data_IF_319452393806
#
_entry.id   IF_319452393806
#
_cell.length_a   1.000
_cell.length_b   1.000
_cell.length_c   1.000
_cell.angle_alpha   90.00
_cell.angle_beta   90.00
_cell.angle_gamma   90.00
#
_symmetry.space_group_name_H-M   'P 1'
#
loop_
_entity.id
_entity.type
_entity.pdbx_description
1 polymer ?
#
# COMPACT_ATOMS: atom_id res chain seq x y z
N UNK A 1 14.50 8.26 0.30
CA UNK A 1 14.13 6.88 -0.76
C UNK A 1 15.22 7.06 -1.66
N UNK A 2 15.85 5.89 -2.34
CA UNK A 2 17.30 6.33 -3.31
C UNK A 2 15.89 6.58 -4.78
N UNK A 3 16.68 7.20 -5.42
CA UNK A 3 16.51 7.23 -6.66
C UNK A 3 17.22 5.96 -7.30
N UNK A 4 16.38 5.18 -8.38
CA UNK A 4 16.33 3.72 -8.80
C UNK A 4 16.94 4.00 -9.95
N UNK A 5 18.18 3.53 -10.37
CA UNK A 5 18.17 2.95 -11.81
C UNK A 5 17.40 2.52 -12.46
N UNK A 6 17.24 2.20 -14.25
CA UNK A 6 16.30 1.64 -14.86
C UNK A 6 16.58 -0.10 -15.16
N UNK A 7 17.36 -0.47 -14.58
CA UNK A 7 17.62 -1.92 -14.42
C UNK A 7 16.73 -2.47 -13.03
N UNK A 8 16.96 -1.45 -12.22
CA UNK A 8 16.28 -1.22 -10.40
C UNK A 8 14.96 -1.13 -10.40
N UNK A 9 14.92 -0.39 -11.04
CA UNK A 9 13.35 -0.34 -11.44
C UNK A 9 12.44 -1.77 -12.34
N UNK A 10 12.98 -1.81 -13.25
CA UNK A 10 12.59 -2.80 -13.88
C UNK A 10 12.32 -4.64 -12.82
N UNK A 11 13.73 -4.19 -11.95
CA UNK A 11 13.47 -5.15 -11.51
C UNK A 11 12.45 -5.70 -10.29
N UNK A 12 12.76 -4.03 -9.57
CA UNK A 12 11.87 -3.77 -8.06
C UNK A 12 10.30 -4.55 -8.56
N UNK A 13 9.99 -3.45 -9.72
CA UNK A 13 8.65 -3.92 -10.45
C UNK A 13 8.39 -5.60 -11.07
N UNK A 14 9.02 -6.35 -11.35
CA UNK A 14 8.77 -7.49 -11.32
C UNK A 14 8.52 -8.06 -10.32
N UNK A 15 9.47 -8.03 -8.94
CA UNK A 15 9.38 -8.02 -7.83
C UNK A 15 8.32 -8.15 -7.20
N UNK A 16 7.67 -6.74 -6.96
CA UNK A 16 6.43 -6.53 -6.84
C UNK A 16 5.11 -7.04 -7.36
N UNK A 17 5.04 -7.30 -9.18
CA UNK A 17 3.99 -8.14 -9.67
C UNK A 17 4.16 -9.62 -9.23
N UNK A 18 5.30 -10.10 -9.00
CA UNK A 18 5.36 -11.75 -8.54
C UNK A 18 4.67 -11.70 -7.20
N UNK A 19 5.62 -11.37 -5.94
CA UNK A 19 5.99 -11.24 -4.52
C UNK A 19 5.63 -10.48 -3.78
N UNK A 20 4.86 -9.14 -4.47
CA UNK A 20 4.25 -8.30 -3.48
C UNK A 20 2.65 -7.60 -3.49
N UNK A 21 2.40 -6.95 -2.30
CA UNK A 21 1.09 -6.41 -2.48
C UNK A 21 1.16 -5.19 -2.10
N UNK A 22 -0.04 -4.41 -2.90
CA UNK A 22 0.06 -2.96 -2.33
C UNK A 22 -1.54 -2.68 -1.99
N UNK A 23 -1.29 -2.36 -0.87
CA UNK A 23 -2.59 -2.35 -0.21
C UNK A 23 -3.64 -1.40 0.84
N UNK A 24 -4.68 -0.79 0.99
CA UNK A 24 -5.21 0.33 1.77
C UNK A 24 -5.45 -0.05 3.29
N UNK A 25 -5.41 0.10 4.34
CA UNK A 25 -6.68 -0.68 5.35
C UNK A 25 -7.28 0.66 5.52
N UNK A 26 -8.24 0.85 6.18
CA UNK A 26 -9.01 1.49 6.91
C UNK A 26 -9.26 0.68 8.64
N UNK A 27 -8.30 1.23 9.48
CA UNK A 27 -8.47 1.33 11.03
C UNK A 27 -9.25 1.66 11.97
N UNK A 28 -10.20 1.76 12.48
CA UNK A 28 -10.61 2.80 13.53
C UNK A 28 -9.39 3.22 14.57
N UNK A 29 -9.71 4.57 14.64
CA UNK A 29 -8.57 4.91 15.22
C UNK A 29 -9.71 6.76 15.71
N UNK A 30 -9.79 7.22 16.99
CA UNK A 30 -10.31 8.16 17.49
C UNK A 30 -9.65 8.75 17.21
N UNK A 31 -8.25 9.50 17.12
CA UNK A 31 -7.52 10.47 17.19
C UNK A 31 -7.85 10.49 15.98
N UNK A 32 -8.18 10.44 14.52
CA UNK A 32 -8.63 11.04 13.17
C UNK A 32 -10.05 11.49 12.83
N UNK A 33 -9.92 12.65 12.58
CA UNK A 33 -10.98 13.67 12.99
C UNK A 33 -12.72 12.56 12.17
N UNK A 34 -11.81 11.70 11.49
CA UNK A 34 -13.19 10.60 10.44
C UNK A 34 -13.64 9.33 11.69
N UNK A 35 -13.05 9.32 12.52
CA UNK A 35 -12.79 7.77 13.83
C UNK A 35 -11.85 6.84 12.74
N UNK A 36 -11.70 6.75 11.39
CA UNK A 36 -10.59 6.35 10.86
C UNK A 36 -9.46 6.51 10.67
N UNK A 37 -8.35 5.74 10.55
CA UNK A 37 -6.75 6.23 10.03
C UNK A 37 -6.99 5.08 8.37
N UNK A 38 -6.45 6.01 7.55
CA UNK A 38 -6.45 5.44 6.29
C UNK A 38 -4.58 4.81 5.87
N UNK A 39 -4.66 3.49 6.45
CA UNK A 39 -3.23 2.59 6.18
C UNK A 39 -2.45 2.09 5.38
N UNK A 40 -1.97 3.17 4.68
CA UNK A 40 -1.79 2.48 3.23
C UNK A 40 -0.12 1.35 3.01
N UNK A 41 0.01 0.45 2.44
CA UNK A 41 1.55 -0.39 2.59
C UNK A 41 2.10 -0.82 1.54
N UNK A 42 3.03 -1.03 0.99
CA UNK A 42 4.01 -1.87 0.13
C UNK A 42 4.17 -2.97 0.65
N UNK A 43 4.29 -4.55 0.02
CA UNK A 43 5.00 -4.99 1.19
C UNK A 43 5.09 -6.40 -0.30
N UNK A 44 6.86 -6.39 0.43
CA UNK A 44 7.57 -7.84 -0.85
C UNK A 44 7.26 -8.77 0.56
N UNK A 45 7.33 -10.14 -0.12
CA UNK A 45 6.79 -11.43 0.77
C UNK A 45 7.89 -12.28 0.23
N UNK A 46 8.76 -13.16 1.07
CA UNK A 46 9.93 -14.38 0.67
C UNK A 46 9.47 -15.02 1.79
N UNK A 47 10.48 -16.45 1.31
CA UNK A 47 10.57 -17.12 2.62
C UNK A 47 11.64 -16.64 3.61
N UNK A 48 12.02 -16.76 4.85
CA UNK A 48 12.84 -16.43 5.86
C UNK A 48 14.14 -16.90 5.56
N UNK A 49 14.48 -18.14 5.42
CA UNK A 49 15.01 -18.50 4.32
C UNK A 49 16.03 -17.24 3.38
N UNK A 50 15.37 -16.55 2.70
CA UNK A 50 15.90 -15.48 1.98
C UNK A 50 16.03 -13.89 2.58
N UNK A 51 15.95 -14.16 3.66
CA UNK A 51 16.06 -12.84 4.64
C UNK A 51 16.77 -12.03 3.65
N UNK A 52 18.37 -12.39 3.34
CA UNK A 52 19.49 -11.39 2.70
C UNK A 52 18.81 -11.17 1.48
N UNK A 53 18.30 -11.65 0.95
CA UNK A 53 17.51 -10.90 -0.39
C UNK A 53 16.73 -9.53 -0.24
N UNK A 54 16.20 -9.65 1.29
CA UNK A 54 15.02 -8.43 1.20
C UNK A 54 15.83 -7.59 1.86
N UNK A 55 16.87 -8.03 2.56
CA UNK A 55 17.73 -7.05 3.14
C UNK A 55 18.47 -6.17 1.76
N UNK A 56 18.47 -6.76 0.81
CA UNK A 56 19.58 -6.15 -0.34
C UNK A 56 18.38 -4.93 -1.27
N UNK A 57 17.08 -5.87 -1.30
CA UNK A 57 15.62 -4.82 -1.98
C UNK A 57 15.95 -3.52 -1.07
N UNK A 58 15.79 -3.84 0.18
CA UNK A 58 16.36 -2.72 1.40
C UNK A 58 17.02 -1.94 1.46
N UNK A 59 18.38 -2.22 0.66
CA UNK A 59 18.92 -1.17 0.86
C UNK A 59 18.97 -0.61 -0.67
N UNK A 60 18.68 -1.26 -1.62
CA UNK A 60 18.48 -0.46 -2.98
C UNK A 60 17.43 0.40 -2.87
N UNK A 61 15.93 0.09 -2.37
CA UNK A 61 15.27 1.29 -1.68
C UNK A 61 15.43 2.50 -1.03
N UNK A 62 16.56 2.27 -0.16
CA UNK A 62 16.99 2.98 1.14
C UNK A 62 15.89 3.58 2.17
N UNK A 63 14.74 2.87 2.38
CA UNK A 63 13.59 2.97 3.22
C UNK A 63 12.87 2.09 3.63
N UNK A 64 12.02 1.54 4.71
CA UNK A 64 11.18 0.92 5.24
C UNK A 64 11.97 -0.04 6.02
N UNK A 65 11.16 -1.15 6.46
CA UNK A 65 11.33 -2.43 7.43
C UNK A 65 11.36 -3.75 6.85
N UNK A 66 12.30 -4.59 7.74
CA UNK A 66 11.67 -5.93 7.56
C UNK A 66 11.29 -6.43 8.83
N UNK A 67 10.40 -7.42 8.64
CA UNK A 67 9.37 -8.16 9.79
C UNK A 67 9.43 -9.79 9.22
N UNK A 68 9.71 -10.39 10.03
CA UNK A 68 9.70 -11.81 10.34
C UNK A 68 8.15 -12.27 10.97
N UNK A 69 7.56 -13.33 10.38
CA UNK A 69 6.56 -14.18 10.50
C UNK A 69 6.26 -15.32 11.14
N UNK A 70 5.52 -15.86 12.15
CA UNK A 70 5.83 -16.90 12.70
C UNK A 70 5.57 -18.63 12.11
N UNK A 71 4.89 -18.27 10.41
CA UNK A 71 4.74 -18.33 9.44
C UNK A 71 5.63 -19.12 8.54
N UNK A 72 6.99 -18.36 8.37
CA UNK A 72 7.88 -18.91 8.01
C UNK A 72 8.07 -17.97 7.03
N UNK A 73 7.11 -16.60 6.94
CA UNK A 73 7.91 -15.70 5.53
C UNK A 73 8.52 -14.66 6.18
N UNK A 74 8.79 -14.06 5.45
CA UNK A 74 9.53 -13.14 5.70
C UNK A 74 9.08 -11.57 4.84
N UNK A 75 8.69 -10.01 5.18
CA UNK A 75 7.83 -9.32 4.83
C UNK A 75 9.27 -7.95 4.89
N UNK A 76 9.09 -7.48 3.51
CA UNK A 76 10.23 -5.85 3.29
C UNK A 76 8.79 -5.03 3.43
N UNK A 77 8.54 -4.32 4.24
CA UNK A 77 7.33 -3.27 4.33
C UNK A 77 7.59 -1.42 4.15
N UNK A 78 6.77 -1.19 3.53
CA UNK A 78 6.86 0.22 3.37
C UNK A 78 5.76 0.92 3.64
N UNK A 79 5.61 1.76 4.75
CA UNK A 79 4.48 1.99 5.65
C UNK A 79 4.35 4.02 5.63
N UNK A 80 5.33 4.78 4.83
CA UNK A 80 5.71 5.65 4.75
C UNK A 80 5.35 6.30 3.41
N UNK A 81 3.94 7.12 3.21
CA UNK A 81 3.00 7.34 1.90
C UNK A 81 3.82 8.48 1.16
N UNK A 82 5.15 9.32 1.50
CA UNK A 82 5.92 9.68 0.72
C UNK A 82 6.83 8.65 -0.10
N UNK A 83 7.54 8.04 0.75
CA UNK A 83 8.33 6.80 0.45
C UNK A 83 7.92 5.76 -0.86
N UNK A 84 6.12 5.47 -0.69
CA UNK A 84 5.55 4.43 -1.12
C UNK A 84 5.33 5.57 -2.69
N UNK A 85 5.05 6.36 -2.71
CA UNK A 85 4.65 7.33 -3.60
C UNK A 85 5.65 7.53 -4.85
N UNK A 86 6.48 7.75 -4.19
CA UNK A 86 7.93 7.87 -5.14
C UNK A 86 8.52 6.72 -5.79
N UNK A 87 8.72 5.63 -5.21
CA UNK A 87 8.71 4.37 -5.61
C UNK A 87 7.58 3.99 -6.49
N UNK A 88 6.47 4.10 -6.34
CA UNK A 88 5.18 3.55 -7.17
C UNK A 88 5.44 4.21 -8.80
N UNK A 89 5.74 6.10 -8.54
CA UNK A 89 6.23 6.85 -9.88
C UNK A 89 7.49 5.91 -10.70
N UNK A 90 8.31 5.97 -10.09
CA UNK A 90 9.51 5.03 -10.60
C UNK A 90 9.54 3.84 -10.97
N UNK A 91 8.46 2.91 -10.50
CA UNK A 91 8.68 1.66 -11.37
C UNK A 91 7.08 0.83 -12.09
N UNK A 92 6.43 2.68 -11.84
CA UNK A 92 4.93 2.38 -12.91
C UNK A 92 5.19 1.82 -14.45
N UNK A 93 6.28 2.44 -15.17
CA UNK A 93 6.27 1.96 -16.64
C UNK A 93 6.69 0.64 -16.75
N UNK A 94 7.15 0.12 -15.71
CA UNK A 94 7.84 -1.57 -15.76
C UNK A 94 6.77 -2.89 -14.82
N UNK A 95 5.33 -2.14 -14.15
CA UNK A 95 4.82 -2.77 -13.73
C UNK A 95 3.86 -3.16 -14.73
N UNK A 96 3.70 -5.03 -14.87
CA UNK A 96 2.53 -5.38 -16.02
C UNK A 96 0.98 -5.67 -15.14
N UNK A 97 1.40 -6.74 -14.17
CA UNK A 97 0.42 -6.93 -13.44
C UNK A 97 0.04 -5.93 -12.53
N UNK A 98 0.34 -5.10 -11.71
CA UNK A 98 0.12 -4.63 -10.56
C UNK A 98 -0.02 -2.99 -10.66
N UNK A 99 0.03 -2.84 -12.57
CA UNK A 99 -0.24 -1.21 -12.61
C UNK A 99 -0.97 -0.94 -12.23
N UNK A 100 -2.30 -1.56 -12.59
CA UNK A 100 -3.69 -0.69 -12.03
C UNK A 100 -3.92 -0.27 -10.79
N UNK A 101 -3.52 -1.62 -9.73
CA UNK A 101 -3.29 -1.40 -8.40
C UNK A 101 -2.96 0.10 -8.09
N UNK A 102 -1.39 0.01 -8.63
CA UNK A 102 -0.32 1.56 -8.43
C UNK A 102 -0.77 2.63 -8.94
N UNK A 103 -1.44 2.47 -9.88
CA UNK A 103 -2.09 4.12 -10.14
C UNK A 103 -3.17 4.63 -9.36
N UNK A 104 -4.10 3.26 -8.84
CA UNK A 104 -4.82 3.59 -8.40
C UNK A 104 -4.88 4.01 -6.93
N UNK A 105 -3.54 3.53 -6.27
CA UNK A 105 -3.09 3.49 -4.96
C UNK A 105 -2.40 5.22 -4.78
N UNK A 106 -1.65 5.65 -5.97
CA UNK A 106 -1.14 6.94 -6.45
C UNK A 106 -2.33 7.99 -6.11
N UNK A 107 -3.53 7.80 -7.05
CA UNK A 107 -4.57 8.91 -7.29
C UNK A 107 -5.50 8.61 -5.12
N UNK A 108 -5.45 7.81 -5.20
CA UNK A 108 -6.51 7.55 -3.68
C UNK A 108 -4.97 8.59 -2.52
N UNK A 109 -3.49 8.54 -2.72
CA UNK A 109 -2.66 8.97 -1.95
C UNK A 109 -3.25 10.92 -2.22
N UNK A 110 -3.06 11.22 -3.30
CA UNK A 110 -3.55 12.28 -3.43
C UNK A 110 -5.01 12.82 -3.30
N UNK A 111 -5.69 11.92 -3.03
CA UNK A 111 -7.10 12.72 -2.94
C UNK A 111 -7.32 12.78 -1.70
N UNK A 112 -6.36 11.20 -0.39
CA UNK A 112 -6.39 11.78 0.78
C UNK A 112 -6.11 13.10 1.41
N UNK A 113 -4.85 13.70 0.50
CA UNK A 113 -4.28 14.65 1.11
C UNK A 113 -5.28 15.97 1.08
N UNK A 114 -6.13 15.65 0.40
CA UNK A 114 -7.13 16.59 -0.43
C UNK A 114 -8.73 16.78 0.81
N UNK A 115 -8.62 15.68 1.78
CA UNK A 115 -10.00 15.52 2.57
C UNK A 115 -10.18 16.33 3.83
N UNK A 116 -11.58 17.29 3.25
CA UNK A 116 -11.60 18.04 4.23
C UNK A 116 -13.30 17.98 4.87
N UNK A 117 -14.21 16.99 3.81
CA UNK A 117 -15.21 16.83 4.26
C UNK A 117 -15.58 15.33 4.55
N UNK A 118 -16.90 14.63 5.84
CA UNK A 118 -17.11 13.13 5.34
C UNK A 118 -17.33 12.72 3.95
N UNK A 119 -18.25 13.85 3.06
CA UNK A 119 -17.90 13.25 1.95
C UNK A 119 -17.13 13.23 1.33
N UNK A 120 -15.80 13.91 1.06
CA UNK A 120 -14.09 13.52 0.42
C UNK A 120 -13.91 12.05 1.28
N UNK A 121 -13.93 12.05 2.83
CA UNK A 121 -13.61 10.59 3.44
C UNK A 121 -14.38 9.77 2.85
N UNK A 122 -15.66 9.33 2.26
CA UNK A 122 -16.64 8.45 2.16
C UNK A 122 -15.95 8.12 0.65
N UNK A 123 -15.51 9.35 0.24
CA UNK A 123 -15.26 9.09 -1.44
C UNK A 123 -13.73 8.29 -2.13
N UNK A 124 -13.07 8.70 -0.72
CA UNK A 124 -11.81 7.91 -0.66
C UNK A 124 -11.81 6.32 -0.29
N UNK A 125 -12.80 6.37 0.98
CA UNK A 125 -13.27 4.81 1.41
C UNK A 125 -13.80 4.15 0.04
N UNK A 126 -14.59 4.17 -0.44
CA UNK A 126 -15.05 3.80 -1.67
C UNK A 126 -13.87 3.71 -2.78
N UNK A 127 -12.92 4.00 -2.91
CA UNK A 127 -11.62 4.12 -3.75
C UNK A 127 -11.04 2.85 -3.14
N UNK A 128 -10.59 3.19 -2.01
CA UNK A 128 -10.12 1.81 -1.58
C UNK A 128 -10.49 0.61 -1.88
N UNK A 129 -12.37 0.51 -1.60
CA UNK A 129 -13.10 -0.73 -1.60
C UNK A 129 -12.21 -1.06 -3.21
N UNK A 130 -12.48 -0.53 -4.01
CA UNK A 130 -12.13 -0.86 -5.48
C UNK A 130 -10.73 -1.02 -5.76
N UNK A 131 -9.51 -1.02 -4.89
CA UNK A 131 -8.44 -1.15 -4.92
C UNK A 131 -8.24 -2.52 -4.19
N UNK A 132 -9.10 -2.74 -3.17
CA UNK A 132 -9.39 -4.47 -2.70
C UNK A 132 -9.56 -5.43 -3.41
N UNK A 133 -10.50 -4.84 -4.45
CA UNK A 133 -10.88 -5.69 -5.57
C UNK A 133 -9.95 -6.17 -6.27
N UNK A 134 -9.25 -5.58 -6.54
CA UNK A 134 -8.00 -5.57 -7.71
C UNK A 134 -7.11 -6.46 -7.08
N UNK A 135 -7.24 -7.41 -5.89
CA UNK A 135 -5.86 -7.99 -4.74
C UNK A 135 -6.68 -9.22 -4.51
N UNK A 136 -5.71 -10.29 -4.84
CA UNK A 136 -6.38 -11.50 -4.77
C UNK A 136 -7.39 -11.98 -3.10
N UNK A 137 -6.50 -11.16 -2.30
CA UNK A 137 -7.28 -11.56 -0.78
C UNK A 137 -8.47 -10.35 -0.48
N UNK A 138 -9.73 -10.87 -0.23
CA UNK A 138 -10.89 -9.94 0.19
C UNK A 138 -11.17 -10.16 1.50
N UNK A 139 -10.05 -10.27 2.84
CA UNK A 139 -10.50 -10.54 3.85
C UNK A 139 -10.55 -9.16 4.36
N UNK A 140 -11.31 -8.32 4.24
CA UNK A 140 -11.30 -6.78 4.63
C UNK A 140 -12.30 -6.75 5.62
N UNK A 141 -12.24 -6.09 6.80
CA UNK A 141 -13.19 -6.12 7.91
C UNK A 141 -13.93 -4.53 7.63
N UNK A 142 -13.47 -3.56 7.48
CA UNK A 142 -13.88 -2.35 7.35
C UNK A 142 -14.15 -1.91 5.51
N UNK A 143 -15.13 -1.78 5.27
CA UNK A 143 -15.41 -1.17 4.12
C UNK A 143 -15.87 0.32 3.86
N UNK A 144 -16.05 0.86 2.76
CA UNK A 144 -16.85 2.13 3.07
C UNK A 144 -18.52 1.95 3.35
N UNK A 145 -19.09 0.93 3.77
CA UNK A 145 -20.18 1.16 3.85
C UNK A 145 -20.54 0.95 5.01
N UNK A 146 -19.43 0.29 6.05
CA UNK A 146 -19.77 0.44 7.09
C UNK A 146 -19.39 1.79 7.75
N UNK A 147 -18.21 2.40 6.95
CA UNK A 147 -18.04 4.15 7.29
C UNK A 147 -18.99 4.78 7.43
N UNK A 148 -19.67 4.88 5.75
CA UNK A 148 -20.72 5.78 6.10
C UNK A 148 -22.10 5.35 7.00
N UNK A 149 -22.17 4.03 7.26
CA UNK A 149 -23.10 3.84 8.85
C UNK A 149 -22.62 4.20 9.58
N UNK A 150 -21.45 4.39 10.04
CA UNK A 150 -20.92 5.13 11.30
C UNK A 150 -20.85 7.03 11.32
N UNK A 151 -20.70 7.19 9.79
CA UNK A 151 -20.90 8.57 9.62
C UNK A 151 -22.33 9.15 9.76
N UNK A 152 -23.13 8.77 10.09
CA UNK A 152 -24.62 9.19 9.87
C UNK A 152 -25.17 9.15 11.04
N UNK A 153 -24.44 8.23 12.48
CA UNK A 153 -24.56 8.28 13.54
C UNK A 153 -24.11 9.48 14.59
N UNK A 154 -22.44 10.10 13.81
CA UNK A 154 -22.35 11.38 14.47
C UNK A 154 -23.25 12.82 13.59
#
# INVERSE_FOLDING_TARGET
>A
MNKLSRNQCAYIAGFLDGDGSIYIRLKPNQDYHFGYQIAPNIVFYQSQKNLLFLEQIKKIIGAGYLRKRNDGVAEYILGDISTMSSLLKQILPYLIFKKKQARLFLKIMQRKAEIKTKTDFVTVAKMIDSLEQLNYSKKRRITSKIIISSLRKL
#
